data_IF_381179792754
#
_entry.id   IF_381179792754
#
_cell.length_a   1.000
_cell.length_b   1.000
_cell.length_c   1.000
_cell.angle_alpha   90.00
_cell.angle_beta   90.00
_cell.angle_gamma   90.00
#
_symmetry.space_group_name_H-M   'P 1'
#
loop_
_entity.id
_entity.type
_entity.pdbx_description
1 polymer ?
#
# COMPACT_ATOMS: atom_id res chain seq x y z
N UNK A 1 -13.16 -1.32 16.45
CA UNK A 1 -13.71 0.06 16.21
C UNK A 1 -14.77 0.24 14.83
N UNK A 2 -15.67 0.58 15.35
CA UNK A 2 -16.82 0.62 13.93
C UNK A 2 -16.66 1.96 13.18
N UNK A 3 -15.74 1.63 12.07
CA UNK A 3 -16.30 3.54 10.83
C UNK A 3 -17.39 3.94 11.39
N UNK A 4 -17.64 5.40 11.25
CA UNK A 4 -19.14 5.77 11.44
C UNK A 4 -19.29 5.93 9.67
N UNK A 5 -21.03 5.70 10.16
CA UNK A 5 -21.63 5.46 8.70
C UNK A 5 -21.28 6.77 7.62
N UNK A 6 -21.03 7.26 6.82
CA UNK A 6 -20.91 8.10 5.98
C UNK A 6 -22.49 8.04 5.50
N UNK A 7 -23.36 8.42 5.80
CA UNK A 7 -24.79 8.76 5.26
C UNK A 7 -24.66 9.93 4.57
N UNK A 8 -24.29 9.84 3.34
CA UNK A 8 -24.52 11.37 2.55
C UNK A 8 -24.96 11.02 1.66
N UNK A 9 -26.51 11.75 1.72
CA UNK A 9 -27.33 12.08 0.77
C UNK A 9 -28.26 10.77 0.68
N UNK A 10 -28.01 10.07 1.13
CA UNK A 10 -29.37 8.53 0.95
C UNK A 10 -29.15 7.72 -0.14
N UNK A 11 -28.38 8.20 -1.09
CA UNK A 11 -27.71 6.76 -1.90
C UNK A 11 -26.11 7.17 -1.93
N UNK A 12 -25.80 5.43 -1.83
CA UNK A 12 -24.34 5.02 -1.98
C UNK A 12 -23.46 5.69 -3.45
N UNK A 13 -23.14 6.71 -3.51
CA UNK A 13 -22.63 7.24 -4.51
C UNK A 13 -21.26 6.59 -4.48
N UNK A 14 -20.31 5.37 -4.38
CA UNK A 14 -18.92 5.42 -3.82
C UNK A 14 -18.14 5.72 -2.85
N UNK A 15 -18.27 5.17 -1.55
CA UNK A 15 -17.65 5.96 -0.86
C UNK A 15 -16.26 5.26 -0.75
N UNK A 16 -15.42 5.87 -1.11
CA UNK A 16 -13.64 5.12 -1.15
C UNK A 16 -12.78 5.20 -0.52
N UNK A 17 -11.85 5.15 0.21
CA UNK A 17 -11.14 4.11 1.08
C UNK A 17 -11.39 5.03 2.55
N UNK A 18 -12.22 4.58 3.42
CA UNK A 18 -11.76 5.63 5.09
C UNK A 18 -10.57 5.40 5.32
N UNK A 19 -9.88 6.70 5.63
CA UNK A 19 -8.70 6.43 6.17
C UNK A 19 -8.66 7.36 7.55
N UNK A 20 -8.03 6.53 8.60
CA UNK A 20 -7.81 6.96 9.75
C UNK A 20 -6.75 8.43 10.19
N UNK A 21 -6.94 9.26 10.40
CA UNK A 21 -6.34 10.45 10.79
C UNK A 21 -6.12 10.46 12.35
N UNK A 22 -5.18 9.75 12.81
CA UNK A 22 -4.94 9.61 14.54
C UNK A 22 -3.76 9.83 15.14
N UNK A 23 -3.30 10.74 16.04
CA UNK A 23 -2.18 11.28 16.81
C UNK A 23 -3.15 11.00 17.87
N UNK A 24 -2.82 9.93 18.99
CA UNK A 24 -2.79 9.41 20.43
C UNK A 24 -1.66 10.77 21.19
N UNK A 25 -0.85 11.13 20.71
CA UNK A 25 -0.04 12.04 21.27
C UNK A 25 -0.33 12.99 21.81
N UNK A 26 -1.04 13.24 20.44
CA UNK A 26 -1.44 15.23 20.51
C UNK A 26 -2.82 15.25 20.65
N UNK A 27 -3.68 14.72 20.60
CA UNK A 27 -5.52 14.38 20.82
C UNK A 27 -5.92 12.73 21.34
N UNK A 28 -6.80 12.71 22.05
CA UNK A 28 -7.62 11.86 22.22
C UNK A 28 -8.36 11.51 21.19
N UNK A 29 -9.20 12.57 20.07
CA UNK A 29 -9.52 12.54 19.38
C UNK A 29 -9.51 12.09 18.59
N UNK A 30 -9.73 11.46 17.27
CA UNK A 30 -9.77 10.98 16.25
C UNK A 30 -10.22 11.31 14.62
N UNK A 31 -9.71 11.35 13.78
CA UNK A 31 -10.50 11.92 12.36
C UNK A 31 -10.95 10.73 11.33
N UNK A 32 -11.49 10.65 10.36
CA UNK A 32 -11.52 9.83 9.34
C UNK A 32 -11.79 10.66 8.05
N UNK A 33 -11.18 10.15 7.19
CA UNK A 33 -11.14 11.06 5.88
C UNK A 33 -11.47 9.92 4.74
N UNK A 34 -12.47 10.16 3.94
CA UNK A 34 -12.85 9.44 2.90
C UNK A 34 -13.34 10.88 1.89
N UNK A 35 -13.61 10.09 0.62
CA UNK A 35 -13.63 11.00 -0.88
C UNK A 35 -14.69 10.18 -1.42
N UNK A 36 -15.74 11.33 -2.13
CA UNK A 36 -16.94 10.88 -2.93
C UNK A 36 -16.89 11.26 -4.12
N UNK A 37 -16.52 10.37 -5.54
CA UNK A 37 -16.61 10.54 -6.74
C UNK A 37 -17.98 11.29 -6.81
N UNK A 38 -17.56 12.74 -7.88
CA UNK A 38 -18.87 13.87 -8.42
C UNK A 38 -19.04 12.68 -9.71
N UNK A 39 -19.95 12.73 -9.95
CA UNK A 39 -20.97 12.70 -11.12
C UNK A 39 -20.39 14.33 -11.93
N UNK A 40 -20.05 14.36 -12.67
CA UNK A 40 -19.92 15.56 -13.36
C UNK A 40 -19.92 14.55 -14.60
N UNK A 41 -20.80 15.27 -15.68
CA UNK A 41 -20.71 14.85 -17.45
C UNK A 41 -19.45 15.60 -17.75
N UNK A 42 -18.46 15.25 -18.00
CA UNK A 42 -17.07 15.69 -18.22
C UNK A 42 -17.84 15.90 -20.23
N UNK A 43 -17.87 17.19 -19.84
CA UNK A 43 -18.37 17.92 -22.00
C UNK A 43 -17.54 17.19 -22.80
N UNK A 44 -16.15 16.56 -22.29
CA UNK A 44 -14.69 15.89 -23.08
C UNK A 44 -14.39 14.71 -22.63
N UNK A 45 -13.92 14.00 -23.36
CA UNK A 45 -13.36 12.28 -23.59
C UNK A 45 -12.35 12.64 -22.49
N UNK A 46 -12.44 13.73 -21.56
CA UNK A 46 -10.64 13.45 -21.06
C UNK A 46 -10.39 12.72 -19.89
N UNK A 47 -11.56 11.63 -19.58
CA UNK A 47 -10.87 10.58 -18.37
C UNK A 47 -10.60 10.88 -17.29
N UNK A 48 -11.41 12.24 -16.64
CA UNK A 48 -10.31 12.68 -15.36
C UNK A 48 -11.69 12.28 -14.57
N UNK A 49 -11.32 12.17 -13.02
CA UNK A 49 -12.85 11.87 -12.22
C UNK A 49 -12.64 13.32 -11.28
N UNK A 50 -13.57 13.89 -10.69
CA UNK A 50 -13.73 14.50 -9.91
C UNK A 50 -14.26 13.79 -8.32
N UNK A 51 -13.40 14.42 -6.99
CA UNK A 51 -13.71 13.86 -5.77
C UNK A 51 -14.08 14.92 -4.81
N UNK A 52 -14.85 15.00 -4.00
CA UNK A 52 -14.96 15.74 -2.30
C UNK A 52 -14.64 15.18 -1.47
N UNK A 53 -13.95 15.36 -0.78
CA UNK A 53 -13.52 15.26 0.20
C UNK A 53 -14.40 14.90 1.79
N UNK A 54 -14.71 14.17 2.41
CA UNK A 54 -15.50 14.49 3.76
C UNK A 54 -14.03 13.92 4.77
N UNK A 55 -14.51 14.35 5.94
CA UNK A 55 -13.95 14.56 7.19
C UNK A 55 -15.12 14.39 8.28
N UNK A 56 -14.96 12.90 8.91
CA UNK A 56 -15.82 13.03 10.31
C UNK A 56 -14.46 13.18 11.52
N UNK A 57 -15.21 14.15 12.43
CA UNK A 57 -14.58 14.70 13.72
C UNK A 57 -15.14 14.07 14.80
N UNK A 58 -14.51 13.02 15.65
CA UNK A 58 -14.95 12.13 16.60
C UNK A 58 -15.19 12.95 17.57
N UNK A 59 -14.69 14.25 18.07
CA UNK A 59 -15.03 15.09 18.72
C UNK A 59 -16.57 15.48 19.21
N UNK A 60 -17.04 15.77 17.79
CA UNK A 60 -17.94 16.85 17.41
C UNK A 60 -18.98 15.75 17.13
N UNK A 61 -18.53 14.40 16.78
CA UNK A 61 -19.58 13.28 15.76
C UNK A 61 -20.14 13.75 14.20
N UNK A 62 -19.77 15.03 14.25
CA UNK A 62 -20.14 14.73 12.63
C UNK A 62 -19.08 15.05 11.47
N UNK A 63 -19.95 14.48 10.41
CA UNK A 63 -19.36 15.02 9.38
C UNK A 63 -19.11 16.47 8.48
N UNK A 64 -18.02 16.86 7.96
CA UNK A 64 -17.97 18.24 6.92
C UNK A 64 -17.50 17.51 5.90
N UNK A 65 -17.80 18.18 5.09
CA UNK A 65 -17.06 18.68 3.70
C UNK A 65 -15.87 19.36 4.02
N UNK A 66 -14.74 18.87 3.08
CA UNK A 66 -13.75 19.72 2.87
C UNK A 66 -13.80 19.82 1.11
N UNK A 67 -12.10 20.13 0.99
CA UNK A 67 -11.81 20.78 -0.35
C UNK A 67 -12.26 19.70 -1.36
N UNK A 68 -12.36 19.85 -2.98
CA UNK A 68 -12.72 18.75 -3.88
C UNK A 68 -11.27 18.74 -4.18
N UNK A 69 -11.03 18.09 -5.35
CA UNK A 69 -9.64 17.63 -6.04
C UNK A 69 -10.11 16.72 -7.80
N UNK A 70 -9.24 16.81 -8.63
CA UNK A 70 -9.72 16.07 -10.03
C UNK A 70 -8.26 15.27 -10.11
N UNK A 71 -8.32 14.16 -10.61
CA UNK A 71 -7.21 12.84 -10.86
C UNK A 71 -7.52 12.49 -12.10
N UNK A 72 -6.60 12.20 -13.09
CA UNK A 72 -6.68 11.41 -14.30
C UNK A 72 -6.66 10.19 -14.21
N UNK A 73 -7.60 9.44 -15.05
CA UNK A 73 -7.50 7.81 -14.99
C UNK A 73 -8.22 7.34 -13.54
N UNK A 74 -8.76 7.70 -12.03
CA UNK A 74 -8.85 6.52 -11.27
C UNK A 74 -9.93 5.84 -10.85
N UNK A 75 -10.08 4.45 -11.24
CA UNK A 75 -10.89 4.06 -11.07
C UNK A 75 -11.30 3.19 -9.71
N UNK A 76 -9.80 3.23 -9.14
CA UNK A 76 -9.42 2.50 -7.39
C UNK A 76 -8.64 3.50 -7.35
N UNK A 77 -8.67 3.96 -5.94
CA UNK A 77 -7.94 4.51 -5.27
C UNK A 77 -7.40 3.32 -4.03
N UNK A 78 -5.88 3.63 -4.39
CA UNK A 78 -5.57 2.63 -2.61
C UNK A 78 -6.00 3.22 -1.12
N UNK A 79 -6.12 2.15 -0.44
CA UNK A 79 -6.23 2.63 0.84
C UNK A 79 -4.63 4.08 1.44
N UNK A 80 -5.81 4.95 2.12
CA UNK A 80 -4.40 6.08 2.49
C UNK A 80 -3.83 5.70 3.66
N UNK A 81 -2.39 6.54 3.91
CA UNK A 81 -1.92 6.61 5.29
C UNK A 81 -1.66 7.64 5.99
N UNK A 82 -1.80 8.15 7.11
CA UNK A 82 -1.90 9.35 8.22
C UNK A 82 -0.56 9.49 8.66
N UNK A 83 0.14 10.28 8.36
CA UNK A 83 1.62 10.94 8.68
C UNK A 83 1.98 12.13 9.08
N UNK A 84 2.40 12.29 9.93
CA UNK A 84 2.72 14.31 10.48
C UNK A 84 1.66 15.00 9.98
N UNK A 85 0.39 14.93 10.32
CA UNK A 85 -0.60 16.19 9.77
C UNK A 85 -0.99 15.75 8.22
N UNK A 86 -0.63 14.53 7.77
CA UNK A 86 -0.99 14.85 6.11
C UNK A 86 -1.57 13.19 5.94
N UNK A 87 -2.66 13.28 5.26
CA UNK A 87 -3.10 12.04 4.46
C UNK A 87 -2.47 11.84 3.20
N UNK A 88 -2.35 10.44 3.08
CA UNK A 88 -1.38 10.42 1.43
C UNK A 88 -2.07 8.99 1.14
N UNK A 89 -2.83 9.16 -0.11
CA UNK A 89 -3.18 8.33 -1.36
C UNK A 89 -2.56 8.45 -2.51
N UNK A 90 -2.18 7.24 -3.15
CA UNK A 90 -2.18 6.59 -4.35
C UNK A 90 -3.21 6.46 -5.25
N UNK A 91 -3.24 6.98 -6.44
CA UNK A 91 -4.00 6.63 -7.58
C UNK A 91 -3.51 7.01 -8.83
N UNK A 92 -3.63 5.64 -9.94
CA UNK A 92 -2.85 5.97 -10.94
C UNK A 92 -1.31 6.43 -10.90
N UNK A 93 -0.80 7.49 -11.84
CA UNK A 93 0.63 7.84 -11.60
C UNK A 93 0.35 8.87 -10.73
N UNK A 94 -0.57 9.05 -10.05
CA UNK A 94 -0.77 10.49 -8.80
C UNK A 94 -0.59 9.67 -7.22
N UNK A 95 0.01 10.71 -6.99
CA UNK A 95 0.47 10.78 -5.36
C UNK A 95 -0.46 11.93 -4.85
N UNK A 96 -1.58 11.58 -4.09
CA UNK A 96 -2.70 12.98 -3.39
C UNK A 96 -1.83 13.06 -1.80
N UNK A 97 -1.77 14.21 -1.54
CA UNK A 97 -1.18 14.85 -0.36
C UNK A 97 -2.49 15.83 -0.48
N UNK A 98 -2.98 15.43 1.33
CA UNK A 98 -3.95 15.98 1.82
C UNK A 98 -3.71 16.72 3.32
N UNK A 99 -3.16 18.15 3.45
CA UNK A 99 -3.07 18.59 4.83
C UNK A 99 -4.11 18.29 5.64
N UNK A 100 -4.29 18.30 6.39
CA UNK A 100 -5.22 17.78 7.62
C UNK A 100 -5.40 19.40 8.25
N UNK A 101 -4.37 20.42 8.70
CA UNK A 101 -5.01 21.66 9.00
C UNK A 101 -5.12 22.63 8.09
N UNK A 102 -4.41 22.80 7.13
CA UNK A 102 -4.85 23.65 5.92
C UNK A 102 -6.21 22.95 4.90
N UNK A 103 -6.46 21.79 5.13
CA UNK A 103 -7.24 21.21 4.28
C UNK A 103 -7.41 21.33 3.17
N UNK A 104 -5.86 21.19 2.51
CA UNK A 104 -5.34 21.52 1.38
C UNK A 104 -5.11 20.31 0.70
N UNK A 105 -5.33 19.90 -0.55
CA UNK A 105 -4.94 18.75 -1.38
C UNK A 105 -3.57 19.51 -2.49
N UNK A 106 -2.96 18.38 -2.34
CA UNK A 106 -1.13 18.76 -3.55
C UNK A 106 -1.15 17.30 -4.59
N UNK A 107 -1.21 17.34 -5.82
CA UNK A 107 -1.13 16.23 -6.53
C UNK A 107 0.55 16.34 -7.03
N UNK A 108 0.93 15.37 -6.90
CA UNK A 108 2.39 14.94 -7.41
C UNK A 108 2.64 13.71 -8.23
N UNK A 109 3.16 13.25 -9.03
CA UNK A 109 3.79 11.95 -9.62
C UNK A 109 4.24 11.06 -8.90
N UNK A 110 3.75 9.95 -9.03
CA UNK A 110 4.21 8.62 -8.23
C UNK A 110 5.78 8.63 -9.02
N UNK A 111 6.56 7.83 -8.61
CA UNK A 111 7.83 7.44 -9.07
C UNK A 111 7.30 6.03 -10.14
N UNK A 112 6.98 6.05 -10.90
CA UNK A 112 6.13 5.04 -11.73
C UNK A 112 7.60 5.60 -12.85
N UNK A 113 8.57 4.12 -13.09
CA UNK A 113 9.39 4.17 -13.67
C UNK A 113 8.76 2.92 -14.61
N UNK A 114 8.35 3.19 -15.44
CA UNK A 114 8.10 2.34 -16.96
C UNK A 114 9.23 1.70 -17.24
N UNK A 115 9.11 0.48 -16.85
CA UNK A 115 10.43 -0.65 -16.30
C UNK A 115 9.69 -1.75 -17.48
N UNK A 116 9.62 -1.24 -18.90
CA UNK A 116 9.21 -2.63 -19.86
C UNK A 116 7.85 -2.79 -20.11
N UNK A 117 7.55 -2.07 -21.11
CA UNK A 117 6.33 -2.96 -22.21
C UNK A 117 5.55 -3.55 -22.11
N UNK A 118 4.59 -3.94 -21.22
CA UNK A 118 3.64 -4.11 -19.95
C UNK A 118 2.78 -3.47 -19.25
N UNK A 119 2.09 -3.40 -19.40
CA UNK A 119 0.83 -2.63 -18.42
C UNK A 119 0.34 -3.90 -17.10
N UNK A 120 1.50 -3.44 -15.84
CA UNK A 120 0.93 -4.44 -14.72
C UNK A 120 1.34 -4.23 -13.54
N UNK A 121 2.09 -3.13 -12.84
CA UNK A 121 2.67 -2.28 -11.62
C UNK A 121 0.83 -1.88 -11.16
N UNK A 122 0.72 -2.73 -10.33
CA UNK A 122 -0.39 -2.31 -9.68
C UNK A 122 -0.06 -1.14 -8.52
N UNK A 123 -0.40 -0.47 -8.47
CA UNK A 123 0.03 1.04 -7.34
C UNK A 123 -0.08 0.21 -5.86
N UNK A 124 1.00 0.01 -5.68
CA UNK A 124 0.99 -0.37 -4.41
C UNK A 124 1.01 0.61 -3.17
N UNK A 125 0.41 -0.06 -2.03
CA UNK A 125 0.01 0.65 -0.90
C UNK A 125 1.21 1.88 -0.41
N UNK A 126 0.75 3.24 0.48
CA UNK A 126 1.90 3.64 1.07
C UNK A 126 1.83 3.03 2.52
N UNK A 127 3.14 2.73 3.36
CA UNK A 127 3.61 2.69 4.00
C UNK A 127 4.53 3.54 5.14
N UNK A 128 4.03 4.00 6.34
CA UNK A 128 4.67 5.18 7.28
C UNK A 128 5.91 4.08 7.53
N UNK A 129 7.38 4.47 7.80
CA UNK A 129 8.23 3.83 8.86
C UNK A 129 9.44 4.91 9.08
N UNK A 130 9.61 5.36 10.70
CA UNK A 130 10.11 6.03 11.46
C UNK A 130 10.10 7.70 10.41
N UNK A 131 8.65 8.29 10.75
CA UNK A 131 8.39 9.30 9.55
C UNK A 131 8.95 9.28 8.48
N UNK A 132 8.90 8.01 7.68
CA UNK A 132 8.96 8.52 7.04
C UNK A 132 8.56 7.38 5.69
N UNK A 133 8.12 8.00 4.45
CA UNK A 133 6.79 7.37 3.63
C UNK A 133 7.54 6.62 2.36
N UNK A 134 6.72 5.23 2.28
CA UNK A 134 7.29 4.26 0.74
C UNK A 134 5.96 4.10 0.22
N UNK A 135 6.79 4.22 -0.63
CA UNK A 135 5.46 3.39 -1.71
C UNK A 135 6.37 2.66 -2.77
N UNK A 136 4.97 1.08 -2.23
CA UNK A 136 5.34 0.19 -2.43
C UNK A 136 4.78 -0.24 -3.82
N UNK A 137 4.85 -0.76 -4.88
CA UNK A 137 4.80 -1.01 -6.36
C UNK A 137 5.28 -2.38 -6.25
N UNK A 138 3.52 -3.32 -7.44
CA UNK A 138 3.95 -4.71 -7.35
C UNK A 138 3.93 -4.99 -9.12
N UNK A 139 4.32 -5.45 -9.52
CA UNK A 139 3.41 -5.92 -10.63
C UNK A 139 3.70 -7.78 -10.26
N UNK A 140 3.33 -9.13 -11.32
CA UNK A 140 3.23 -9.68 -11.43
C UNK A 140 4.49 -10.65 -10.89
N UNK A 141 5.82 -9.66 -11.51
CA UNK A 141 7.09 -10.38 -11.18
C UNK A 141 8.02 -9.70 -10.80
N UNK A 142 7.70 -8.29 -10.02
CA UNK A 142 8.61 -7.64 -9.48
C UNK A 142 8.02 -6.63 -8.34
N UNK A 143 8.75 -6.29 -6.84
CA UNK A 143 8.12 -5.54 -5.84
C UNK A 143 9.67 -4.60 -6.08
N UNK A 144 9.02 -3.19 -5.81
CA UNK A 144 9.76 -1.94 -5.20
C UNK A 144 9.61 -1.47 -4.42
N UNK A 145 10.05 -0.79 -3.56
CA UNK A 145 9.93 0.17 -2.33
C UNK A 145 10.40 1.84 -2.66
N UNK A 146 10.05 2.54 -2.80
CA UNK A 146 10.42 4.12 -3.22
C UNK A 146 10.05 4.73 -2.24
N UNK A 147 11.23 5.29 -1.53
CA UNK A 147 11.40 6.54 -0.38
C UNK A 147 11.07 8.04 -0.84
N UNK A 148 9.82 8.08 -0.07
CA UNK A 148 10.08 10.05 -0.29
C UNK A 148 10.92 10.71 0.43
N UNK A 149 11.73 11.55 -0.41
CA UNK A 149 12.42 12.66 0.24
C UNK A 149 11.28 13.30 0.92
N UNK A 150 10.65 13.97 2.06
CA UNK A 150 9.42 14.80 2.54
C UNK A 150 10.05 16.36 3.25
N UNK A 151 11.63 16.24 2.55
CA UNK A 151 11.72 18.29 1.92
C UNK A 151 12.32 18.08 1.10
N UNK A 152 11.83 17.86 -0.26
CA UNK A 152 12.11 18.07 -1.52
C UNK A 152 10.93 17.55 -2.23
N UNK A 153 9.97 16.75 -1.38
CA UNK A 153 8.92 15.88 -2.26
C UNK A 153 8.93 15.12 -3.31
N UNK A 154 9.76 14.59 -3.34
CA UNK A 154 11.07 13.75 -4.52
C UNK A 154 10.85 12.42 -4.04
N UNK A 155 10.76 11.20 -4.84
CA UNK A 155 10.98 10.14 -5.00
C UNK A 155 12.16 9.95 -4.98
N UNK A 156 12.69 8.57 -4.34
CA UNK A 156 14.20 8.13 -4.52
C UNK A 156 13.52 6.41 -4.81
N UNK A 157 13.89 6.33 -6.21
CA UNK A 157 13.69 5.46 -6.78
C UNK A 157 14.06 3.91 -6.40
N UNK A 158 13.56 2.88 -6.35
CA UNK A 158 14.02 1.78 -6.12
C UNK A 158 15.07 1.28 -4.69
N UNK A 159 14.75 1.97 -4.06
CA UNK A 159 15.58 1.82 -2.40
C UNK A 159 15.62 0.61 -2.38
N UNK A 160 14.60 -0.07 -2.47
CA UNK A 160 14.41 -1.95 -2.43
C UNK A 160 13.88 -2.09 -3.98
N UNK A 161 14.69 -3.20 -4.45
CA UNK A 161 14.17 -3.56 -5.61
C UNK A 161 13.91 -5.44 -5.71
N UNK A 162 12.75 -6.45 -5.62
CA UNK A 162 12.65 -7.18 -5.78
C UNK A 162 12.28 -7.88 -6.65
N UNK A 163 13.08 -8.31 -7.67
CA UNK A 163 12.74 -9.46 -9.01
C UNK A 163 12.41 -11.00 -8.40
N UNK A 164 11.04 -11.37 -8.78
CA UNK A 164 10.09 -12.18 -8.13
C UNK A 164 10.81 -13.52 -8.22
N UNK A 165 11.31 -13.71 -9.71
CA UNK A 165 12.36 -14.86 -10.32
C UNK A 165 13.31 -15.01 -9.23
N UNK A 166 14.37 -13.93 -8.82
CA UNK A 166 15.47 -14.39 -7.96
C UNK A 166 14.84 -14.86 -7.16
N UNK A 167 14.46 -14.10 -6.48
CA UNK A 167 13.60 -14.52 -4.94
C UNK A 167 12.96 -15.67 -4.81
N UNK A 168 11.86 -16.36 -6.06
CA UNK A 168 11.46 -17.40 -5.88
C UNK A 168 12.43 -18.66 -6.39
N UNK A 169 13.65 -18.06 -7.36
CA UNK A 169 14.57 -19.50 -7.15
C UNK A 169 15.28 -19.72 -6.11
N UNK A 170 15.14 -18.60 -5.26
CA UNK A 170 16.29 -18.42 -4.13
C UNK A 170 15.54 -19.58 -2.71
N UNK A 171 14.15 -19.13 -2.79
CA UNK A 171 13.37 -19.74 -2.16
C UNK A 171 13.11 -20.91 -2.63
N UNK A 172 13.17 -21.32 -3.18
CA UNK A 172 12.71 -22.62 -4.14
C UNK A 172 13.61 -23.94 -3.79
N UNK A 173 15.29 -22.92 -3.94
CA UNK A 173 16.66 -23.38 -3.94
C UNK A 173 16.52 -23.89 -2.01
N UNK A 174 16.27 -23.00 -0.98
CA UNK A 174 16.06 -22.89 0.30
C UNK A 174 15.08 -24.09 0.68
N UNK A 175 13.74 -24.49 -0.23
CA UNK A 175 13.38 -24.73 0.41
C UNK A 175 13.38 -26.75 0.19
N UNK A 176 13.06 -26.90 -1.49
CA UNK A 176 13.44 -27.67 -1.97
C UNK A 176 15.03 -28.48 -1.82
N UNK A 177 15.43 -29.67 -1.00
CA UNK A 177 16.58 -30.58 -1.00
C UNK A 177 17.37 -30.83 -2.18
N UNK A 178 18.69 -30.36 -2.43
CA UNK A 178 19.57 -30.56 -3.63
C UNK A 178 19.09 -32.01 -4.32
N UNK A 179 18.54 -31.73 -5.54
CA UNK A 179 18.55 -33.01 -6.22
C UNK A 179 17.16 -33.10 -7.58
N UNK A 180 15.76 -31.92 -7.10
CA UNK A 180 14.96 -32.21 -7.48
C UNK A 180 14.78 -31.40 -9.05
N UNK A 181 15.23 -31.70 -10.43
CA UNK A 181 15.34 -30.74 -11.19
C UNK A 181 14.37 -29.36 -11.26
N UNK A 182 15.14 -28.49 -11.15
CA UNK A 182 14.65 -27.13 -11.59
C UNK A 182 13.69 -27.15 -12.35
N UNK A 183 13.11 -28.05 -13.60
CA UNK A 183 12.90 -28.43 -14.62
C UNK A 183 11.41 -27.67 -15.00
N UNK A 184 10.45 -28.07 -13.36
CA UNK A 184 9.25 -27.88 -13.17
C UNK A 184 8.89 -26.77 -12.93
N UNK A 185 9.64 -25.94 -13.15
CA UNK A 185 9.30 -24.30 -12.41
C UNK A 185 8.24 -23.98 -13.37
N UNK A 186 6.98 -23.76 -13.41
CA UNK A 186 6.23 -23.12 -13.94
C UNK A 186 6.20 -21.63 -13.62
N UNK A 187 5.79 -21.24 -14.98
CA UNK A 187 5.65 -19.79 -14.68
C UNK A 187 4.24 -19.31 -13.71
N UNK A 188 3.65 -19.82 -13.85
CA UNK A 188 2.28 -19.78 -12.52
C UNK A 188 2.56 -19.62 -10.94
N UNK A 189 3.80 -20.49 -10.76
CA UNK A 189 3.67 -20.58 -9.11
C UNK A 189 5.06 -19.21 -8.69
N UNK A 190 5.31 -18.65 -9.24
CA UNK A 190 6.44 -17.33 -8.83
C UNK A 190 5.51 -16.00 -8.81
N UNK A 191 4.41 -16.22 -8.20
CA UNK A 191 3.21 -15.28 -7.94
C UNK A 191 3.74 -15.09 -5.94
N UNK A 192 3.80 -13.69 -5.40
CA UNK A 192 4.06 -13.95 -4.02
C UNK A 192 3.42 -12.65 -3.90
N UNK A 193 2.81 -12.55 -2.01
CA UNK A 193 2.52 -10.94 -1.26
C UNK A 193 3.26 -10.71 -0.30
N UNK A 194 3.61 -9.42 -0.68
CA UNK A 194 4.80 -8.52 0.33
C UNK A 194 3.22 -8.08 2.16
N UNK A 195 4.18 -8.76 2.79
CA UNK A 195 3.09 -8.76 4.18
C UNK A 195 3.76 -7.12 4.65
N UNK A 196 4.78 -7.66 4.89
CA UNK A 196 5.80 -6.01 5.69
C UNK A 196 6.91 -5.67 5.41
N UNK A 197 7.52 -4.50 5.83
CA UNK A 197 8.51 -4.01 6.09
C UNK A 197 9.24 -4.26 7.72
N UNK A 198 9.97 -5.50 8.00
CA UNK A 198 10.19 -5.90 8.93
C UNK A 198 11.67 -4.49 9.28
N UNK A 199 12.00 -3.96 9.98
CA UNK A 199 13.10 -2.87 10.17
C UNK A 199 14.08 -3.32 11.40
N UNK A 200 15.11 -4.19 11.08
CA UNK A 200 15.88 -4.16 12.47
C UNK A 200 16.76 -2.79 12.55
N UNK A 201 17.88 -2.81 13.50
CA UNK A 201 18.49 -1.48 14.51
C UNK A 201 18.92 -1.07 13.50
N UNK A 202 19.65 -1.82 12.46
CA UNK A 202 20.34 -0.54 11.21
C UNK A 202 19.80 -0.84 9.91
N UNK A 203 19.77 0.02 8.70
CA UNK A 203 19.30 -0.47 7.72
C UNK A 203 19.38 -1.43 7.03
N UNK A 204 20.97 -2.41 7.14
CA UNK A 204 21.30 -3.46 6.80
C UNK A 204 20.74 -4.93 7.35
N UNK A 205 20.11 -4.93 8.83
CA UNK A 205 19.32 -5.55 9.27
C UNK A 205 17.89 -5.40 8.72
N UNK A 206 17.45 -4.32 8.21
CA UNK A 206 15.96 -4.61 7.37
C UNK A 206 15.61 -5.52 6.83
N UNK A 207 14.60 -6.20 6.53
CA UNK A 207 14.14 -7.64 6.04
C UNK A 207 12.24 -7.14 5.15
N UNK A 208 12.35 -7.67 4.39
CA UNK A 208 10.71 -8.13 3.87
C UNK A 208 9.84 -9.04 3.97
N UNK A 209 8.95 -9.05 4.67
CA UNK A 209 8.24 -10.79 4.73
C UNK A 209 7.32 -10.73 3.47
N UNK A 210 7.24 -11.86 3.16
CA UNK A 210 7.15 -12.19 2.07
C UNK A 210 6.42 -13.72 2.09
N UNK A 211 4.68 -13.69 1.43
CA UNK A 211 4.62 -15.45 1.19
C UNK A 211 4.60 -15.86 -0.29
N UNK A 212 5.57 -16.68 -0.26
CA UNK A 212 5.63 -17.37 -1.14
C UNK A 212 5.51 -19.00 -0.82
N UNK A 213 4.62 -19.79 -2.44
CA UNK A 213 4.59 -21.22 -1.67
C UNK A 213 4.43 -21.59 -0.77
N UNK A 214 3.41 -21.24 0.06
CA UNK A 214 2.80 -21.28 1.64
C UNK A 214 3.29 -20.87 2.67
N UNK A 215 4.44 -20.25 2.27
CA UNK A 215 5.97 -19.97 3.40
C UNK A 215 5.79 -18.04 3.22
N UNK A 216 5.79 -17.56 4.97
CA UNK A 216 6.22 -16.66 5.07
C UNK A 216 7.37 -16.71 5.10
N UNK A 217 8.55 -16.34 4.40
CA UNK A 217 9.94 -15.68 4.69
C UNK A 217 10.17 -14.75 5.10
N UNK A 218 11.30 -14.15 5.61
CA UNK A 218 11.88 -13.28 5.91
C UNK A 218 13.17 -12.69 4.49
N UNK A 219 13.32 -11.98 3.57
CA UNK A 219 13.71 -11.40 3.05
C UNK A 219 14.65 -10.19 3.39
N UNK A 220 16.22 -10.06 3.53
CA UNK A 220 16.88 -9.16 3.90
C UNK A 220 17.45 -8.86 2.67
N UNK A 221 17.12 -7.41 2.34
CA UNK A 221 18.01 -7.00 0.59
C UNK A 221 19.55 -6.56 0.90
N UNK A 222 20.36 -6.21 1.87
CA UNK A 222 21.84 -6.19 2.54
C UNK A 222 22.23 -7.29 1.86
N UNK A 223 22.06 -8.27 2.86
CA UNK A 223 22.40 -9.55 3.30
C UNK A 223 22.17 -10.79 2.41
N UNK A 224 21.09 -10.50 1.63
CA UNK A 224 20.60 -11.05 0.12
C UNK A 224 20.49 -12.20 1.15
N UNK A 225 20.07 -12.58 2.28
CA UNK A 225 19.58 -13.83 3.35
C UNK A 225 18.04 -13.66 3.13
N UNK A 226 17.85 -14.88 2.80
CA UNK A 226 16.48 -15.91 2.99
C UNK A 226 16.31 -16.45 4.44
N UNK A 227 15.35 -16.00 5.34
CA UNK A 227 14.74 -17.23 6.62
C UNK A 227 13.52 -17.25 6.59
N UNK A 228 13.40 -18.57 6.39
CA UNK A 228 11.46 -19.05 6.28
C UNK A 228 11.28 -18.67 8.28
N UNK A 229 10.39 -18.09 8.07
CA UNK A 229 9.77 -17.31 9.21
C UNK A 229 8.34 -18.70 9.93
N UNK A 230 7.61 -18.85 8.78
CA UNK A 230 6.29 -19.84 9.20
C UNK A 230 5.81 -20.40 7.77
N UNK A 231 5.56 -21.73 7.82
CA UNK A 231 5.00 -22.73 7.28
C UNK A 231 3.81 -22.47 7.36
N UNK A 232 2.59 -22.18 6.37
CA UNK A 232 1.18 -22.06 6.68
C UNK A 232 0.96 -23.47 6.31
N UNK A 233 1.48 -24.36 5.67
CA UNK A 233 0.63 -26.10 5.80
C UNK A 233 -0.17 -25.80 4.88
N UNK A 234 -0.38 -25.30 4.15
CA UNK A 234 -1.73 -25.31 2.87
C UNK A 234 -1.46 -26.11 1.84
N UNK A 235 -2.98 -26.50 1.62
CA UNK A 235 -2.98 -27.46 0.40
C UNK A 235 -2.09 -26.76 -0.68
N UNK A 236 -1.76 -27.81 -1.62
CA UNK A 236 -1.53 -27.44 -2.65
C UNK A 236 -2.04 -26.18 -3.78
N UNK A 237 -3.14 -26.23 -3.87
CA UNK A 237 -4.56 -25.92 -4.92
C UNK A 237 -4.63 -24.53 -3.62
N UNK A 238 -4.54 -24.39 -2.83
CA UNK A 238 -4.54 -23.06 -2.22
C UNK A 238 -3.20 -21.86 -2.37
N UNK A 239 -2.06 -22.54 -2.43
CA UNK A 239 -0.59 -22.12 -2.42
C UNK A 239 -0.65 -20.68 -3.87
N UNK A 240 -1.22 -20.96 -4.50
CA UNK A 240 -1.43 -19.99 -6.08
C UNK A 240 -1.94 -18.64 -5.43
N UNK A 241 -3.35 -19.23 -5.00
CA UNK A 241 -4.55 -17.97 -4.56
C UNK A 241 -4.01 -16.92 -3.24
N UNK A 242 -3.09 -17.59 -2.58
CA UNK A 242 -2.45 -16.57 -1.32
C UNK A 242 -1.59 -15.69 -1.92
N UNK A 243 -1.45 -15.29 -2.88
CA UNK A 243 -0.03 -14.81 -3.50
C UNK A 243 -0.29 -13.81 -4.78
N UNK A 244 -1.61 -13.16 -4.06
CA UNK A 244 -2.70 -12.28 -4.48
C UNK A 244 -3.53 -11.51 -3.76
N UNK A 245 -3.02 -10.02 -3.42
CA UNK A 245 -4.12 -9.37 -2.91
C UNK A 245 -3.31 -8.80 -1.86
N UNK A 246 -2.37 -8.92 -1.21
CA UNK A 246 -1.95 -8.68 0.01
C UNK A 246 -1.02 -7.23 -0.05
N UNK A 247 -1.55 -6.38 -0.43
CA UNK A 247 -1.10 -4.88 -0.24
C UNK A 247 -1.67 -4.29 0.89
N UNK A 248 -2.86 -4.82 2.06
CA UNK A 248 -2.75 -4.00 3.10
C UNK A 248 -2.48 -4.24 4.11
N UNK A 249 -1.36 -3.85 4.10
CA UNK A 249 -0.41 -4.29 5.27
C UNK A 249 -0.44 -3.12 6.28
N UNK A 250 -1.54 -3.14 7.05
CA UNK A 250 -1.36 -1.85 8.20
C UNK A 250 -0.49 -2.49 8.85
N UNK A 251 0.03 -1.39 9.30
CA UNK A 251 0.74 -1.55 10.55
C UNK A 251 0.21 -1.84 11.81
N UNK A 252 0.90 -2.35 12.37
CA UNK A 252 0.45 -2.77 14.15
C UNK A 252 0.10 -1.86 14.61
N UNK A 253 -0.39 -1.04 14.91
CA UNK A 253 -0.61 -0.61 15.73
C UNK A 253 -1.06 -0.99 17.39
N UNK A 254 -0.45 -1.15 17.90
CA UNK A 254 -1.21 -2.01 19.24
C UNK A 254 -2.13 -0.68 19.79
N UNK A 255 -3.65 -0.95 19.14
CA UNK A 255 -4.52 -0.92 19.78
C UNK A 255 -4.63 -1.16 21.67
N UNK A 256 -4.87 0.11 21.63
CA UNK A 256 -5.52 0.24 23.21
C UNK A 256 -6.51 -0.36 23.60
N UNK A 257 -6.64 -1.49 23.56
CA UNK A 257 -7.27 -2.47 24.30
C UNK A 257 -6.82 -2.55 25.55
N UNK A 258 -7.78 -2.11 26.62
CA UNK A 258 -7.34 -2.24 27.92
C UNK A 258 -7.60 -4.10 28.04
N UNK A 259 -6.82 -4.18 28.67
CA UNK A 259 -6.83 -5.62 29.74
C UNK A 259 -7.75 -5.43 30.64
#
# INVERSE_FOLDING_TARGET
MILPSAKVDGEFSWISPFTLAFDPSRSPNYRVVCFKRLKKESPESTGSYYFQIFIYLSEMRIWKSSNSFEVNMCLDMAAGIFSNGVVHWACHEQYIRFDMNEEKVMLLKLPFVYVFNEHSWDIGCFWEWRDTIYSAMKSEWNFSLHELDQATLKWIPHKYYLASYSLAKAVYRAVTKEGTEAHKYDRTERKFSVIALVKGVKEKDTAVLIVIFGKVISYNFARRKIKIILDLGLPSDIQGDLCCNCLSAYQYVQTLSSV
#
